data_IF_226928975060
#
_entry.id   IF_226928975060
#
_cell.length_a   1.000
_cell.length_b   1.000
_cell.length_c   1.000
_cell.angle_alpha   90.00
_cell.angle_beta   90.00
_cell.angle_gamma   90.00
#
_symmetry.space_group_name_H-M   'P 1'
#
loop_
_entity.id
_entity.type
_entity.pdbx_description
1 polymer ?
#
# COMPACT_ATOMS: atom_id res chain seq x y z
N UNK A 1 -22.45 3.43 -16.28
CA UNK A 1 -22.21 5.45 -16.92
C UNK A 1 -21.79 5.07 -18.10
N UNK A 2 -22.65 5.64 -19.51
CA UNK A 2 -21.41 5.75 -20.84
C UNK A 2 -21.07 6.71 -20.13
N UNK A 3 -19.89 7.31 -20.46
CA UNK A 3 -18.91 8.18 -20.49
C UNK A 3 -19.13 8.83 -21.26
N UNK A 4 -19.50 10.28 -21.16
CA UNK A 4 -20.36 11.49 -21.87
C UNK A 4 -18.85 11.46 -23.11
N UNK A 5 -19.24 11.09 -24.31
CA UNK A 5 -18.36 10.94 -25.25
C UNK A 5 -18.01 12.52 -25.93
N UNK A 6 -18.67 13.89 -25.43
CA UNK A 6 -18.48 15.18 -25.74
C UNK A 6 -17.22 15.40 -24.90
N UNK A 7 -16.10 15.26 -25.06
CA UNK A 7 -14.90 15.77 -25.13
C UNK A 7 -14.44 17.20 -25.99
N UNK A 8 -14.26 17.64 -25.60
CA UNK A 8 -14.26 19.04 -26.32
C UNK A 8 -12.48 18.58 -27.25
N UNK A 9 -12.08 19.81 -28.20
CA UNK A 9 -11.78 18.97 -29.34
C UNK A 9 -9.79 18.47 -29.04
N UNK A 10 -9.09 19.53 -28.16
CA UNK A 10 -8.11 19.32 -27.57
C UNK A 10 -7.71 18.29 -26.40
N UNK A 11 -9.18 17.73 -25.87
CA UNK A 11 -9.03 16.65 -25.32
C UNK A 11 -9.58 15.32 -25.97
N UNK A 12 -10.13 15.34 -26.87
CA UNK A 12 -10.02 14.58 -28.26
C UNK A 12 -8.88 14.40 -28.50
N UNK A 13 -7.50 15.19 -29.14
CA UNK A 13 -6.35 15.37 -29.40
C UNK A 13 -5.38 14.69 -28.38
N UNK A 14 -5.69 14.91 -27.25
CA UNK A 14 -4.95 14.04 -26.34
C UNK A 14 -5.45 12.62 -26.17
N UNK A 15 -6.66 12.50 -25.76
CA UNK A 15 -6.91 11.08 -25.90
C UNK A 15 -6.21 10.36 -27.30
N UNK A 16 -6.39 10.19 -28.68
CA UNK A 16 -5.69 10.02 -29.37
C UNK A 16 -4.10 9.96 -29.54
N UNK A 17 -3.69 10.84 -28.78
CA UNK A 17 -1.99 10.94 -28.64
C UNK A 17 -1.97 9.51 -27.32
N UNK A 18 -2.72 9.15 -27.09
CA UNK A 18 -2.64 8.31 -25.85
C UNK A 18 -1.69 6.75 -26.74
N UNK A 19 -0.61 6.29 -26.56
CA UNK A 19 -0.32 5.02 -26.83
C UNK A 19 0.59 4.03 -25.40
N UNK A 20 0.70 2.58 -25.94
CA UNK A 20 0.77 1.66 -24.82
C UNK A 20 2.23 1.54 -25.11
N UNK A 21 3.10 1.91 -26.00
CA UNK A 21 4.72 1.44 -26.35
C UNK A 21 5.46 1.34 -25.45
N UNK A 22 5.86 2.56 -24.73
CA UNK A 22 6.22 3.03 -23.61
C UNK A 22 5.89 2.29 -22.22
N UNK A 23 5.01 2.84 -22.01
CA UNK A 23 3.99 2.24 -20.65
C UNK A 23 3.82 0.42 -20.88
N UNK A 24 3.72 0.09 -21.75
CA UNK A 24 3.31 -1.52 -21.34
C UNK A 24 5.25 -1.96 -21.26
N UNK A 25 6.16 -1.06 -21.93
CA UNK A 25 7.38 -1.79 -22.18
C UNK A 25 7.72 -1.72 -20.26
N UNK A 26 7.27 -0.46 -19.64
CA UNK A 26 7.63 -0.22 -18.50
C UNK A 26 6.97 -1.62 -17.34
N UNK A 27 5.16 -1.94 -17.79
CA UNK A 27 4.89 -2.76 -17.13
C UNK A 27 5.66 -4.48 -17.11
N UNK A 28 5.73 -4.82 -18.53
CA UNK A 28 7.04 -5.65 -18.54
C UNK A 28 8.57 -5.44 -18.02
N UNK A 29 8.77 -4.49 -17.94
CA UNK A 29 10.16 -4.27 -17.34
C UNK A 29 10.09 -4.39 -15.23
N UNK A 30 8.84 -3.88 -14.95
CA UNK A 30 8.29 -3.60 -13.75
C UNK A 30 7.94 -5.75 -13.37
N UNK A 31 7.57 -6.16 -13.96
CA UNK A 31 7.12 -7.59 -13.92
C UNK A 31 8.01 -8.61 -13.65
N UNK A 32 9.75 -8.00 -13.72
CA UNK A 32 10.85 -8.47 -13.00
C UNK A 32 11.48 -7.67 -12.37
N UNK A 33 10.52 -6.93 -11.35
CA UNK A 33 11.57 -6.39 -10.21
C UNK A 33 10.60 -6.37 -8.99
N UNK A 34 11.07 -6.34 -7.73
CA UNK A 34 10.21 -6.47 -6.59
C UNK A 34 10.65 -5.27 -6.23
N UNK A 35 10.08 -4.20 -5.76
CA UNK A 35 10.34 -2.96 -5.87
C UNK A 35 9.67 -2.22 -4.51
N UNK A 36 10.60 -3.11 -2.83
CA UNK A 36 10.54 -2.69 -1.95
C UNK A 36 11.22 -1.59 -1.71
N UNK A 37 10.37 -1.00 -1.22
CA UNK A 37 10.87 1.00 -0.56
C UNK A 37 12.27 0.89 0.31
N UNK A 38 12.93 1.46 -0.55
CA UNK A 38 14.86 1.82 0.04
C UNK A 38 15.41 0.88 -0.39
N UNK A 39 14.96 -0.16 -1.70
CA UNK A 39 16.27 -1.14 -2.35
C UNK A 39 16.32 -0.94 -3.40
N UNK A 40 17.53 -1.66 -3.95
CA UNK A 40 18.45 -1.38 -5.05
C UNK A 40 17.52 -1.88 -6.49
N UNK A 41 16.48 -2.74 -6.47
CA UNK A 41 15.46 -2.89 -7.20
C UNK A 41 14.08 -1.64 -7.05
N UNK A 42 13.84 -0.70 -6.41
CA UNK A 42 12.68 -0.06 -6.81
C UNK A 42 13.84 1.25 -7.13
N UNK A 43 14.93 1.57 -6.45
CA UNK A 43 15.82 2.73 -7.92
C UNK A 43 16.11 2.18 -9.10
N UNK A 44 16.18 0.76 -9.35
CA UNK A 44 16.38 0.17 -10.98
C UNK A 44 14.59 0.90 -11.39
N UNK A 45 13.69 0.55 -10.78
CA UNK A 45 12.20 1.02 -11.37
C UNK A 45 12.11 2.97 -11.57
N UNK A 46 12.88 3.79 -10.62
CA UNK A 46 13.40 4.89 -10.57
C UNK A 46 13.60 5.25 -12.35
N UNK A 47 15.25 4.89 -11.95
CA UNK A 47 16.14 4.96 -13.40
C UNK A 47 15.16 4.64 -14.64
N UNK A 48 14.26 3.63 -14.56
CA UNK A 48 13.67 3.18 -16.13
C UNK A 48 12.50 4.53 -16.53
N UNK A 49 11.71 5.10 -15.37
CA UNK A 49 10.95 5.87 -15.56
C UNK A 49 11.63 7.33 -15.77
N UNK A 50 12.77 7.58 -14.68
CA UNK A 50 13.92 9.07 -15.26
C UNK A 50 14.15 8.81 -16.18
N UNK A 51 14.72 7.97 -17.24
CA UNK A 51 15.09 7.68 -18.58
C UNK A 51 14.26 8.22 -19.52
N UNK A 52 12.75 7.88 -19.30
CA UNK A 52 12.17 8.06 -20.58
C UNK A 52 11.47 9.77 -20.12
N UNK A 53 11.45 10.09 -19.02
CA UNK A 53 11.33 11.18 -18.86
C UNK A 53 12.30 12.46 -19.13
N UNK A 54 13.82 11.98 -18.98
CA UNK A 54 14.94 12.56 -19.77
C UNK A 54 14.54 12.59 -21.14
N UNK A 55 14.53 11.46 -22.07
CA UNK A 55 13.94 11.17 -23.26
C UNK A 55 12.99 12.28 -24.17
N UNK A 56 11.77 12.57 -23.13
CA UNK A 56 10.85 13.59 -23.80
C UNK A 56 11.36 14.80 -23.25
N UNK A 57 12.72 15.31 -22.76
CA UNK A 57 12.72 16.39 -22.12
C UNK A 57 11.49 17.12 -21.10
N UNK A 58 11.22 16.13 -20.43
CA UNK A 58 10.35 16.24 -19.03
C UNK A 58 10.96 16.31 -17.99
N UNK A 59 11.49 17.81 -16.76
CA UNK A 59 12.19 18.29 -16.11
C UNK A 59 10.99 17.38 -14.72
N UNK A 60 12.15 16.49 -13.83
CA UNK A 60 12.20 15.70 -12.75
C UNK A 60 12.53 15.98 -11.81
N UNK A 61 12.66 15.81 -10.51
CA UNK A 61 13.30 15.67 -9.25
C UNK A 61 12.85 14.95 -8.55
N UNK A 62 14.28 14.20 -8.12
CA UNK A 62 14.10 12.72 -7.63
C UNK A 62 14.27 13.06 -6.06
N UNK A 63 13.28 13.30 -5.20
CA UNK A 63 13.55 13.61 -3.91
C UNK A 63 13.56 11.86 -3.11
N UNK A 64 14.98 12.05 -1.81
CA UNK A 64 15.05 10.91 -0.96
C UNK A 64 14.86 10.95 0.47
N UNK A 65 14.06 11.53 1.00
CA UNK A 65 13.47 11.36 2.29
C UNK A 65 13.47 10.38 3.59
N UNK A 66 14.11 10.80 4.60
CA UNK A 66 14.34 9.34 5.38
C UNK A 66 12.84 9.28 5.92
N UNK A 67 12.48 7.70 5.49
CA UNK A 67 11.03 7.49 6.50
C UNK A 67 10.75 6.10 6.55
N UNK A 68 10.10 5.86 7.99
CA UNK A 68 9.90 4.83 8.74
C UNK A 68 9.20 3.40 8.05
N UNK A 69 10.24 2.68 7.93
CA UNK A 69 9.70 1.20 6.36
C UNK A 69 9.97 0.43 7.45
N UNK A 70 8.64 -0.63 7.06
CA UNK A 70 8.72 -1.71 7.70
C UNK A 70 8.46 -2.99 6.37
N UNK A 71 9.58 -3.74 6.22
CA UNK A 71 8.94 -4.70 5.41
C UNK A 71 9.54 -6.29 5.79
N UNK A 72 8.34 -6.75 5.97
CA UNK A 72 8.47 -8.38 6.16
C UNK A 72 8.93 -9.07 5.95
N UNK A 73 9.76 -9.91 6.25
CA UNK A 73 10.62 -11.24 6.17
C UNK A 73 10.47 -12.90 6.03
N UNK A 74 9.93 -13.40 7.30
CA UNK A 74 9.63 -14.64 7.72
C UNK A 74 8.42 -14.60 8.77
N UNK A 75 7.41 -15.57 8.44
CA UNK A 75 6.34 -15.67 9.41
C UNK A 75 6.12 -17.25 9.84
N UNK A 76 5.78 -17.88 10.66
CA UNK A 76 5.36 -19.24 10.61
C UNK A 76 4.49 -19.25 11.88
N UNK A 77 3.18 -19.96 12.15
CA UNK A 77 2.55 -20.27 13.77
C UNK A 77 2.57 -21.67 13.53
N UNK A 78 2.85 -22.34 14.80
CA UNK A 78 2.55 -23.30 15.13
C UNK A 78 1.36 -23.43 16.37
N UNK A 79 0.27 -24.17 16.32
CA UNK A 79 -0.30 -24.55 17.25
C UNK A 79 -0.38 -26.06 18.06
N UNK A 80 0.10 -25.99 19.24
CA UNK A 80 0.24 -27.32 19.81
C UNK A 80 1.58 -28.17 18.99
N UNK A 81 1.19 -28.61 18.14
CA UNK A 81 2.01 -29.61 17.56
C UNK A 81 2.02 -29.18 15.85
N UNK A 82 0.75 -28.88 15.85
CA UNK A 82 0.61 -28.34 14.17
C UNK A 82 1.06 -26.79 13.43
N UNK A 83 2.05 -27.06 11.96
CA UNK A 83 2.34 -26.07 11.84
C UNK A 83 1.72 -25.10 10.40
N UNK A 84 1.25 -24.37 10.32
CA UNK A 84 1.38 -23.43 9.31
C UNK A 84 1.79 -22.58 8.73
N UNK A 85 1.92 -22.64 7.17
CA UNK A 85 2.35 -21.26 6.41
C UNK A 85 1.97 -19.78 7.11
N UNK A 86 2.81 -18.91 7.32
CA UNK A 86 1.78 -17.65 7.49
C UNK A 86 2.60 -16.07 6.87
N UNK A 87 2.38 -15.19 7.02
CA UNK A 87 3.00 -14.24 6.33
C UNK A 87 2.91 -13.02 7.60
N UNK A 88 3.46 -11.76 7.63
CA UNK A 88 3.32 -11.04 8.92
C UNK A 88 3.19 -9.55 7.72
N UNK A 89 2.16 -9.16 8.06
CA UNK A 89 1.97 -7.42 7.58
C UNK A 89 2.87 -6.75 8.18
N UNK A 90 3.67 -5.85 7.38
CA UNK A 90 4.23 -4.29 7.69
C UNK A 90 3.91 -3.79 9.08
N UNK A 91 4.10 -3.74 9.45
CA UNK A 91 4.37 -2.30 11.02
C UNK A 91 4.08 -3.02 12.16
N UNK A 92 3.86 -5.00 12.23
CA UNK A 92 3.77 -5.58 13.18
C UNK A 92 5.23 -5.61 13.63
N UNK A 93 4.88 -5.96 15.19
CA UNK A 93 6.10 -5.77 15.96
C UNK A 93 7.06 -7.31 15.45
N UNK A 94 8.66 -7.76 15.26
CA UNK A 94 9.04 -8.86 15.25
C UNK A 94 8.90 -9.79 16.58
N UNK A 95 8.42 -10.47 16.54
CA UNK A 95 9.46 -11.66 17.67
C UNK A 95 10.54 -11.76 17.86
N UNK A 96 11.05 -12.36 19.14
CA UNK A 96 12.70 -13.04 19.37
C UNK A 96 13.11 -13.79 18.55
N UNK A 97 13.97 -14.41 18.71
CA UNK A 97 14.25 -15.37 17.55
C UNK A 97 13.70 -16.76 17.71
N UNK A 98 13.50 -17.00 19.61
CA UNK A 98 12.61 -18.22 19.74
C UNK A 98 11.22 -18.01 18.97
N UNK A 99 10.93 -17.34 18.72
CA UNK A 99 9.20 -17.44 18.85
C UNK A 99 8.84 -16.67 20.00
N UNK A 100 7.39 -15.91 20.18
CA UNK A 100 6.70 -15.67 20.91
C UNK A 100 5.49 -17.19 21.23
N UNK A 101 5.90 -17.52 21.92
CA UNK A 101 5.09 -18.47 22.84
C UNK A 101 4.25 -18.42 23.93
N UNK A 102 2.31 -18.92 23.86
CA UNK A 102 1.73 -18.57 24.61
C UNK A 102 0.32 -18.71 24.53
N UNK A 103 -0.73 -18.91 25.49
CA UNK A 103 -1.97 -19.66 25.59
C UNK A 103 -2.71 -18.90 24.10
N UNK A 104 -3.35 -19.36 23.32
CA UNK A 104 -4.06 -19.78 22.11
C UNK A 104 -5.62 -19.83 22.61
N UNK A 105 -6.32 -18.34 21.81
CA UNK A 105 -7.77 -18.57 22.01
C UNK A 105 -8.14 -17.76 20.56
N UNK A 106 -9.36 -18.67 19.76
CA UNK A 106 -10.05 -18.61 18.87
C UNK A 106 -11.53 -17.22 19.67
N UNK A 107 -11.53 -16.88 18.51
CA UNK A 107 -12.59 -15.43 19.03
C UNK A 107 -13.10 -15.50 17.76
N UNK A 108 -14.57 -15.30 17.07
CA UNK A 108 -15.14 -15.12 15.67
C UNK A 108 -15.57 -13.59 15.94
N UNK A 109 -14.37 -13.20 14.82
CA UNK A 109 -14.62 -12.39 13.93
C UNK A 109 -15.38 -11.81 12.48
N UNK A 110 -15.61 -10.75 12.61
CA UNK A 110 -15.59 -9.88 11.16
C UNK A 110 -15.01 -10.10 10.07
N UNK A 111 -15.09 -10.03 9.15
CA UNK A 111 -14.67 -9.62 7.67
C UNK A 111 -14.87 -7.89 7.34
N UNK A 112 -13.86 -7.48 6.76
CA UNK A 112 -14.56 -5.56 7.04
C UNK A 112 -15.22 -5.47 5.34
N UNK A 113 -16.18 -4.87 5.46
CA UNK A 113 -17.10 -4.76 4.09
C UNK A 113 -16.96 -3.31 3.55
N UNK A 114 -16.31 -2.32 4.49
CA UNK A 114 -16.14 -0.91 3.70
C UNK A 114 -14.98 -0.62 4.18
N UNK A 115 -14.45 0.78 3.73
CA UNK A 115 -13.10 1.71 4.20
C UNK A 115 -12.91 1.87 4.68
N UNK A 116 -14.34 2.51 5.56
CA UNK A 116 -14.96 3.05 6.63
C UNK A 116 -14.56 1.62 8.29
N UNK A 117 -14.79 0.55 7.54
CA UNK A 117 -13.78 -0.65 8.61
C UNK A 117 -12.33 -0.68 8.72
N UNK A 118 -11.31 -0.01 7.98
CA UNK A 118 -9.87 -0.22 8.33
C UNK A 118 -9.65 0.48 9.58
N UNK A 119 -10.04 1.25 9.85
CA UNK A 119 -10.20 1.81 11.29
C UNK A 119 -11.09 1.55 12.40
N UNK A 120 -11.77 0.93 11.80
CA UNK A 120 -13.04 0.96 13.16
C UNK A 120 -12.92 -0.50 14.06
N UNK A 121 -13.05 -0.26 15.59
CA UNK A 121 -12.63 -0.87 16.15
C UNK A 121 -13.92 -2.46 15.94
N UNK A 122 -13.49 -3.20 15.52
CA UNK A 122 -14.43 -4.21 15.38
C UNK A 122 -14.88 -5.05 16.67
N UNK A 123 -15.55 -5.12 17.16
CA UNK A 123 -16.02 -5.93 18.76
C UNK A 123 -15.46 -7.41 18.80
N UNK A 124 -14.25 -8.43 19.14
CA UNK A 124 -13.66 -9.07 19.29
C UNK A 124 -14.50 -9.32 20.32
N UNK A 125 -15.65 -10.56 20.71
CA UNK A 125 -16.06 -10.66 22.41
C UNK A 125 -15.20 -11.98 22.85
N UNK A 126 -14.38 -11.66 24.24
CA UNK A 126 -13.97 -12.98 25.27
C UNK A 126 -12.69 -12.14 25.52
N UNK A 127 -11.97 -12.99 26.42
CA UNK A 127 -10.68 -12.76 27.06
C UNK A 127 -9.64 -13.11 26.42
N UNK A 128 -8.90 -12.15 25.97
CA UNK A 128 -7.55 -11.64 25.11
C UNK A 128 -5.94 -11.27 25.87
N UNK A 129 -6.10 -10.97 27.59
CA UNK A 129 -4.96 -10.61 28.29
C UNK A 129 -4.05 -11.82 27.96
N UNK A 130 -2.88 -11.20 27.99
CA UNK A 130 -1.55 -12.29 27.83
C UNK A 130 -1.64 -13.54 26.79
N UNK A 131 -2.98 -13.60 25.93
CA UNK A 131 -3.09 -14.26 25.08
C UNK A 131 -2.68 -14.04 23.02
N UNK A 132 -2.47 -15.00 22.76
CA UNK A 132 -2.43 -15.19 21.24
C UNK A 132 -3.63 -15.07 20.65
N UNK A 133 -4.35 -13.97 20.24
CA UNK A 133 -5.89 -14.08 19.77
C UNK A 133 -5.75 -14.54 18.08
N UNK A 134 -6.25 -15.96 17.96
CA UNK A 134 -6.84 -16.11 16.50
C UNK A 134 -8.45 -15.55 16.26
N UNK A 135 -8.31 -14.71 15.05
CA UNK A 135 -9.62 -14.24 14.26
C UNK A 135 -10.13 -14.17 13.04
N UNK A 136 -10.72 -14.53 12.66
CA UNK A 136 -11.02 -13.69 11.12
C UNK A 136 -10.80 -12.51 10.30
N UNK A 137 -10.40 -12.58 9.40
CA UNK A 137 -10.36 -10.89 8.64
C UNK A 137 -8.61 -10.83 8.69
N UNK A 138 -8.36 -9.32 7.75
CA UNK A 138 -7.55 -9.11 7.44
C UNK A 138 -6.89 -8.35 8.84
N UNK A 139 -5.52 -8.14 9.03
CA UNK A 139 -4.66 -7.72 10.14
C UNK A 139 -4.89 -6.06 9.43
N UNK A 140 -6.20 -5.74 10.07
CA UNK A 140 -6.83 -4.13 9.85
C UNK A 140 -6.52 -3.47 11.05
N UNK A 141 -5.84 -2.14 10.84
CA UNK A 141 -4.81 -1.25 11.88
C UNK A 141 -6.20 -1.34 13.28
N UNK A 142 -7.23 -0.72 12.95
CA UNK A 142 -8.60 -0.68 14.22
C UNK A 142 -8.78 -2.31 14.88
N UNK A 143 -8.23 -3.01 14.46
CA UNK A 143 -8.09 -4.59 14.79
C UNK A 143 -7.26 -4.82 15.70
N UNK A 144 -5.99 -4.33 14.87
CA UNK A 144 -4.90 -4.85 15.87
C UNK A 144 -4.68 -3.73 17.31
N UNK A 145 -5.09 -2.73 16.77
CA UNK A 145 -5.01 -2.03 17.72
C UNK A 145 -6.10 -2.09 18.90
N UNK A 146 -7.03 -2.43 18.44
CA UNK A 146 -7.80 -2.84 20.27
C UNK A 146 -7.19 -3.82 20.49
N UNK A 147 -7.10 -5.05 20.00
CA UNK A 147 -6.63 -6.29 20.26
C UNK A 147 -5.86 -5.93 21.89
N UNK A 148 -4.64 -5.24 20.70
CA UNK A 148 -3.30 -4.02 21.88
C UNK A 148 -3.60 -4.00 23.16
N UNK A 149 -4.56 -2.78 22.80
CA UNK A 149 -5.35 -2.40 24.06
C UNK A 149 -6.03 -3.20 25.13
N UNK A 150 -6.15 -4.06 24.68
CA UNK A 150 -7.33 -4.87 25.52
C UNK A 150 -6.06 -6.69 26.31
N UNK A 151 -4.72 -5.96 25.84
CA UNK A 151 -3.89 -6.91 26.05
C UNK A 151 -3.32 -8.21 25.73
N UNK A 152 -3.93 -8.45 24.58
CA UNK A 152 -3.31 -9.39 23.68
C UNK A 152 -1.67 -9.25 23.41
N UNK A 153 -1.21 -10.29 23.79
CA UNK A 153 0.40 -10.83 23.47
C UNK A 153 0.41 -10.99 21.85
N UNK A 154 -0.03 -10.99 20.80
CA UNK A 154 -0.35 -11.33 19.53
C UNK A 154 -1.49 -11.75 18.83
N UNK A 155 -1.22 -11.05 17.46
CA UNK A 155 -2.79 -11.64 16.43
C UNK A 155 -2.29 -12.24 14.96
N UNK A 156 -3.48 -13.50 15.45
CA UNK A 156 -3.55 -14.65 14.14
C UNK A 156 -4.46 -14.29 13.34
N UNK A 157 -5.22 -13.50 12.38
CA UNK A 157 -5.59 -13.13 11.31
C UNK A 157 -5.88 -14.40 10.40
N UNK A 158 -7.31 -14.50 10.13
CA UNK A 158 -7.23 -15.79 9.30
C UNK A 158 -8.03 -14.88 7.93
N UNK A 159 -7.09 -15.33 7.04
CA UNK A 159 -7.66 -14.28 5.74
C UNK A 159 -9.02 -14.69 4.91
N UNK A 160 -9.49 -13.95 4.41
CA UNK A 160 -10.71 -14.28 3.87
C UNK A 160 -10.50 -15.12 2.23
N UNK A 161 -9.75 -15.04 1.63
CA UNK A 161 -9.71 -15.66 0.36
C UNK A 161 -8.50 -17.00 0.60
N UNK A 162 -8.21 -17.91 -0.56
CA UNK A 162 -7.81 -18.81 -0.49
C UNK A 162 -6.02 -18.63 -0.05
N UNK A 163 -5.81 -17.22 -0.60
CA UNK A 163 -4.00 -17.12 -0.49
C UNK A 163 -4.31 -15.99 1.09
N UNK A 164 -2.81 -15.78 1.64
CA UNK A 164 -2.53 -14.51 2.50
C UNK A 164 -2.60 -13.07 1.59
N UNK A 165 -3.20 -12.30 2.01
CA UNK A 165 -3.10 -11.28 1.20
C UNK A 165 -1.64 -10.16 2.05
N UNK A 166 -0.87 -9.89 1.46
CA UNK A 166 0.19 -8.80 2.00
C UNK A 166 -0.76 -7.96 2.84
N UNK A 167 -0.65 -6.82 3.73
CA UNK A 167 -1.11 -5.92 3.95
C UNK A 167 -0.39 -5.09 5.24
N UNK A 168 -0.66 -4.09 5.69
CA UNK A 168 -0.25 -2.80 6.77
C UNK A 168 -0.96 -2.47 8.20
N UNK A 169 -0.86 -2.98 9.30
CA UNK A 169 -1.73 -2.70 10.62
C UNK A 169 -1.23 -1.89 11.51
N UNK A 170 -0.40 -0.87 10.96
CA UNK A 170 -0.19 0.37 11.79
C UNK A 170 -1.23 1.34 11.59
N UNK A 171 -1.99 2.24 12.43
CA UNK A 171 -2.67 3.29 12.17
C UNK A 171 -2.16 4.49 12.59
N UNK A 172 -0.57 4.73 12.54
CA UNK A 172 0.31 6.22 11.82
C UNK A 172 0.02 6.01 10.33
N UNK A 173 -0.28 7.43 9.90
CA UNK A 173 -0.64 7.49 8.83
C UNK A 173 0.95 8.00 8.25
N UNK A 174 1.52 7.84 7.50
CA UNK A 174 2.92 7.98 7.23
C UNK A 174 4.02 7.34 8.29
N UNK A 175 4.90 8.25 7.77
CA UNK A 175 6.38 8.20 9.56
C UNK A 175 5.50 8.49 10.40
N UNK A 176 5.91 7.90 11.97
CA UNK A 176 5.30 8.43 12.95
C UNK A 176 6.28 9.56 13.44
N UNK A 177 5.36 10.56 14.06
CA UNK A 177 6.15 11.30 14.98
C UNK A 177 6.35 10.97 16.34
N UNK A 178 6.90 12.31 17.13
CA UNK A 178 6.38 12.06 18.47
C UNK A 178 5.50 12.04 18.98
N UNK A 179 4.04 12.14 18.30
CA UNK A 179 3.01 12.27 19.04
C UNK A 179 1.92 10.79 18.99
N UNK A 180 2.75 10.39 17.10
CA UNK A 180 1.87 9.21 17.03
C UNK A 180 2.53 8.08 16.95
N UNK A 181 4.32 8.01 17.64
CA UNK A 181 4.92 6.78 18.13
C UNK A 181 4.28 5.74 18.80
N UNK A 182 3.75 6.25 19.79
CA UNK A 182 2.76 5.53 20.63
C UNK A 182 1.68 4.55 20.43
N UNK A 183 1.52 4.89 18.97
CA UNK A 183 0.16 4.14 18.14
C UNK A 183 0.98 2.59 17.45
N UNK A 184 2.05 2.73 17.01
CA UNK A 184 2.97 1.63 16.38
C UNK A 184 2.59 0.31 17.45
N UNK A 185 2.45 -0.33 16.37
CA UNK A 185 1.60 -2.02 17.03
C UNK A 185 3.17 -2.61 17.85
N UNK A 186 3.09 -2.94 19.02
CA UNK A 186 3.98 -3.77 19.62
C UNK A 186 4.21 -5.10 19.70
N UNK A 187 2.96 -5.85 18.82
CA UNK A 187 2.91 -7.12 18.91
C UNK A 187 3.29 -8.07 17.90
N UNK A 188 3.08 -9.04 18.21
CA UNK A 188 3.50 -9.83 16.60
C UNK A 188 1.58 -10.13 15.80
N UNK A 189 1.86 -9.68 14.62
CA UNK A 189 0.64 -9.93 14.05
C UNK A 189 1.15 -10.91 12.70
N UNK A 190 0.07 -12.20 12.56
CA UNK A 190 0.47 -12.86 11.05
C UNK A 190 -0.42 -13.13 11.07
N UNK A 191 -1.00 -13.25 9.76
CA UNK A 191 -2.29 -14.34 8.89
C UNK A 191 -1.62 -15.47 8.32
N UNK A 192 -3.11 -16.64 7.90
CA UNK A 192 -2.91 -17.87 7.84
C UNK A 192 -4.57 -17.82 6.91
N UNK A 193 -3.67 -18.67 5.69
CA UNK A 193 -4.61 -19.05 4.81
C UNK A 193 -6.52 -19.19 5.07
N UNK A 194 -7.59 -18.96 4.10
CA UNK A 194 -8.96 -19.08 5.01
C UNK A 194 -8.79 -20.90 5.84
N UNK A 195 -8.41 -21.73 4.93
CA UNK A 195 -8.53 -23.24 4.93
C UNK A 195 -7.38 -24.07 6.10
N UNK A 196 -6.30 -23.19 6.19
CA UNK A 196 -5.48 -23.19 7.63
C UNK A 196 -6.29 -22.51 8.41
N UNK A 197 -6.83 -21.62 8.61
CA UNK A 197 -7.67 -20.79 9.94
C UNK A 197 -8.64 -21.47 9.90
N UNK A 198 -9.95 -22.66 9.42
CA UNK A 198 -10.84 -23.11 9.37
C UNK A 198 -10.19 -24.50 10.56
N UNK A 199 -9.04 -24.99 9.90
CA UNK A 199 -8.12 -26.31 9.84
C UNK A 199 -7.68 -26.19 11.60
N UNK A 200 -7.54 -24.41 12.34
CA UNK A 200 -6.28 -24.30 13.25
C UNK A 200 -7.75 -24.02 13.93
N UNK A 201 -9.27 -23.21 13.74
CA UNK A 201 -10.03 -23.24 14.60
C UNK A 201 -10.49 -23.98 15.63
N UNK A 202 -10.72 -25.34 14.49
CA UNK A 202 -11.56 -26.40 15.31
C UNK A 202 -10.27 -27.29 16.29
N UNK A 203 -9.06 -26.80 16.01
CA UNK A 203 -8.26 -27.78 17.19
C UNK A 203 -7.88 -27.05 18.33
N UNK A 204 -8.11 -25.73 18.21
CA UNK A 204 -7.90 -24.73 19.73
C UNK A 204 -9.28 -25.32 20.55
N UNK A 205 -8.20 -25.26 21.90
CA UNK A 205 -8.85 -25.77 22.86
C UNK A 205 -8.58 -24.85 24.21
N UNK A 206 -9.51 -25.18 25.60
CA UNK A 206 -8.73 -24.14 26.60
C UNK A 206 -7.53 -24.35 27.20
N UNK A 207 -6.72 -25.23 26.90
CA UNK A 207 -5.07 -25.70 27.60
C UNK A 207 -3.88 -25.25 25.51
N UNK A 208 -4.60 -24.81 24.58
CA UNK A 208 -3.92 -24.73 23.54
C UNK A 208 -2.44 -23.97 23.41
N UNK A 209 -1.24 -23.93 23.01
CA UNK A 209 -0.64 -23.22 22.90
C UNK A 209 -0.62 -22.83 21.66
N UNK A 210 0.27 -21.21 21.38
CA UNK A 210 0.53 -20.81 20.03
C UNK A 210 2.52 -20.38 19.97
N UNK A 211 2.82 -20.74 19.36
CA UNK A 211 4.14 -20.60 18.84
C UNK A 211 4.28 -19.71 17.80
N UNK A 212 4.30 -18.09 17.91
CA UNK A 212 4.35 -17.11 16.82
C UNK A 212 5.92 -16.69 15.74
N UNK A 213 6.20 -16.79 15.08
CA UNK A 213 7.33 -16.20 14.21
C UNK A 213 7.13 -14.98 13.68
N UNK A 214 7.72 -13.91 13.87
CA UNK A 214 7.13 -12.71 12.60
C UNK A 214 8.69 -12.29 12.69
N UNK A 215 9.35 -11.68 11.50
CA UNK A 215 10.29 -11.28 11.12
C UNK A 215 10.26 -9.77 10.39
N UNK A 216 10.64 -8.78 10.87
CA UNK A 216 10.56 -7.52 10.14
C UNK A 216 12.35 -6.89 9.86
N UNK A 217 12.49 -6.39 9.05
CA UNK A 217 13.32 -5.19 8.76
C UNK A 217 12.87 -3.79 8.80
N UNK A 218 12.16 -3.49 9.57
CA UNK A 218 11.85 -2.43 10.04
C UNK A 218 13.11 -0.94 10.48
N UNK A 219 12.85 0.15 9.97
CA UNK A 219 13.73 1.34 10.27
C UNK A 219 13.73 2.26 9.61
N UNK A 220 14.21 3.50 9.79
CA UNK A 220 14.37 4.53 9.02
C UNK A 220 15.40 4.38 7.54
N UNK A 221 14.94 4.68 6.57
CA UNK A 221 15.34 4.18 4.97
C UNK A 221 15.07 6.01 4.18
N UNK A 222 16.37 6.09 3.65
CA UNK A 222 16.25 7.01 2.56
C UNK A 222 15.23 6.00 1.75
N UNK A 223 14.26 6.60 1.11
CA UNK A 223 13.62 6.16 -0.16
C UNK A 223 13.09 7.39 -1.27
N UNK A 224 13.16 6.84 -2.62
CA UNK A 224 12.89 8.11 -3.64
C UNK A 224 11.25 8.10 -3.66
N UNK A 225 10.97 9.56 -4.18
CA UNK A 225 10.01 10.05 -4.62
C UNK A 225 10.39 11.04 -5.77
N UNK A 226 9.91 10.48 -6.86
CA UNK A 226 9.77 11.04 -8.53
C UNK A 226 8.47 12.02 -8.45
N UNK A 227 8.94 13.17 -8.23
CA UNK A 227 8.62 14.53 -9.08
C UNK A 227 8.69 15.08 -10.48
N UNK A 228 8.01 14.50 -11.52
CA UNK A 228 7.90 15.15 -13.03
C UNK A 228 6.76 16.73 -12.74
N UNK A 229 7.49 17.94 -13.43
CA UNK A 229 6.67 18.96 -13.51
C UNK A 229 6.54 19.73 -14.75
N UNK A 230 5.28 19.52 -15.47
CA UNK A 230 5.13 19.79 -16.73
C UNK A 230 4.60 21.52 -16.64
N UNK A 231 5.21 22.12 -16.94
CA UNK A 231 5.13 23.83 -16.59
C UNK A 231 3.62 24.08 -17.33
N UNK A 232 2.98 25.29 -17.02
CA UNK A 232 2.01 25.43 -17.53
C UNK A 232 2.26 27.39 -18.29
N UNK A 233 1.78 27.80 -19.22
CA UNK A 233 2.05 29.07 -19.92
C UNK A 233 1.45 30.18 -18.99
N UNK A 234 0.63 30.60 -18.30
CA UNK A 234 -0.47 31.17 -17.77
C UNK A 234 -0.21 31.62 -16.37
N UNK A 235 -0.47 29.94 -15.94
CA UNK A 235 -0.81 29.94 -14.46
C UNK A 235 0.33 28.84 -14.09
N UNK A 236 1.69 29.43 -14.29
CA UNK A 236 2.29 27.83 -13.84
C UNK A 236 2.83 27.54 -12.63
N UNK A 237 2.38 28.30 -11.85
CA UNK A 237 2.46 28.49 -10.06
C UNK A 237 1.22 27.59 -9.66
N UNK A 238 -0.10 27.15 -10.80
CA UNK A 238 -0.99 26.69 -10.29
C UNK A 238 -0.74 25.51 -10.90
N UNK A 239 -1.35 24.37 -10.23
CA UNK A 239 -1.04 22.84 -10.54
C UNK A 239 -2.25 21.88 -10.47
N UNK A 240 -2.35 20.74 -11.33
CA UNK A 240 -2.88 19.37 -10.93
C UNK A 240 -1.94 18.63 -10.51
N UNK A 241 -2.52 17.95 -9.89
CA UNK A 241 -1.13 16.71 -8.90
C UNK A 241 -1.73 15.09 -9.65
N UNK A 242 -1.36 14.34 -10.45
CA UNK A 242 -1.65 13.29 -10.78
C UNK A 242 -0.04 12.37 -9.97
N UNK A 243 -0.63 11.29 -9.43
CA UNK A 243 -0.24 10.65 -9.03
C UNK A 243 -0.45 8.83 -8.32
N UNK A 244 0.52 8.45 -8.08
CA UNK A 244 0.49 7.11 -7.86
C UNK A 244 1.76 6.26 -6.84
N UNK A 245 1.86 5.42 -6.27
CA UNK A 245 2.58 4.42 -5.69
C UNK A 245 3.94 3.73 -6.64
N UNK A 246 4.94 3.61 -6.15
CA UNK A 246 6.05 3.07 -7.24
C UNK A 246 6.39 1.56 -6.62
N UNK A 247 6.31 1.47 -5.39
CA UNK A 247 6.44 0.80 -4.86
C UNK A 247 5.71 -0.91 -4.82
N UNK A 248 6.18 -1.78 -4.31
CA UNK A 248 5.12 -3.23 -4.41
C UNK A 248 5.68 -4.14 -3.77
N UNK A 249 4.42 -4.89 -3.28
CA UNK A 249 4.42 -6.06 -2.87
C UNK A 249 4.63 -7.00 -3.74
N UNK A 250 6.14 -7.70 -3.87
CA UNK A 250 6.05 -8.77 -4.75
C UNK A 250 6.82 -7.95 -6.01
N UNK A 251 6.38 -8.59 -7.27
CA UNK A 251 6.78 -8.06 -8.72
C UNK A 251 5.54 -6.57 -9.16
N UNK A 252 3.69 -7.07 -8.02
CA UNK A 252 3.55 -5.48 -8.28
C UNK A 252 2.86 -5.28 -9.21
N UNK A 253 2.41 -6.24 -10.58
CA UNK A 253 1.81 -5.68 -11.57
C UNK A 253 0.91 -4.62 -11.92
N UNK A 254 -0.42 -5.49 -11.26
CA UNK A 254 -1.51 -4.69 -10.84
C UNK A 254 -1.30 -3.47 -9.97
N UNK A 255 -0.55 -3.93 -8.87
CA UNK A 255 -0.53 -3.22 -7.61
C UNK A 255 1.25 -2.52 -7.51
N UNK A 256 1.88 -1.59 -8.23
CA UNK A 256 1.22 -0.69 -9.01
C UNK A 256 1.83 -0.20 -10.64
N UNK A 257 2.42 -1.18 -11.09
CA UNK A 257 3.33 -1.13 -12.12
C UNK A 257 2.28 -0.66 -13.15
N UNK A 258 0.90 -1.01 -13.47
CA UNK A 258 -0.26 -0.79 -14.74
C UNK A 258 0.05 1.01 -14.29
N UNK A 259 0.05 1.44 -12.81
CA UNK A 259 -0.38 2.98 -12.16
C UNK A 259 0.77 3.42 -12.93
N UNK A 260 1.94 3.49 -12.20
CA UNK A 260 2.79 3.89 -12.99
C UNK A 260 3.30 3.94 -14.51
N UNK A 261 2.65 3.30 -15.26
CA UNK A 261 2.46 2.95 -16.77
C UNK A 261 1.57 4.34 -17.46
N UNK A 262 0.94 4.00 -16.48
CA UNK A 262 -0.23 5.18 -16.73
C UNK A 262 0.10 6.29 -16.56
N UNK A 263 1.01 6.84 -15.60
CA UNK A 263 1.27 8.18 -14.98
C UNK A 263 2.31 8.35 -16.11
N UNK A 264 3.45 7.65 -16.61
CA UNK A 264 4.15 7.54 -17.34
C UNK A 264 3.72 8.14 -18.66
N UNK A 265 3.10 7.48 -19.36
CA UNK A 265 2.39 8.12 -20.75
C UNK A 265 1.38 9.42 -20.64
N UNK A 266 0.37 9.37 -19.46
CA UNK A 266 0.47 10.94 -18.97
C UNK A 266 1.54 11.75 -19.17
N UNK A 267 2.67 11.85 -18.70
CA UNK A 267 3.41 12.29 -18.64
C UNK A 267 4.05 12.71 -20.12
N UNK A 268 4.12 11.22 -21.17
CA UNK A 268 4.45 11.69 -22.53
C UNK A 268 3.64 12.92 -23.01
N UNK A 269 2.16 11.78 -23.28
CA UNK A 269 1.23 12.92 -23.77
C UNK A 269 0.91 14.05 -23.66
N UNK A 270 0.80 14.19 -22.14
CA UNK A 270 0.78 16.19 -21.80
C UNK A 270 2.00 16.36 -22.06
N UNK A 271 3.32 16.02 -21.89
CA UNK A 271 4.08 16.97 -22.02
C UNK A 271 4.63 17.59 -23.71
N UNK A 272 3.91 16.57 -24.58
CA UNK A 272 3.87 16.90 -26.04
C UNK A 272 3.47 18.17 -26.52
N UNK A 273 2.34 18.07 -25.39
CA UNK A 273 1.36 19.22 -25.94
C UNK A 273 1.41 20.54 -24.66
N UNK A 274 2.76 20.71 -23.94
CA UNK A 274 2.62 21.47 -22.75
C UNK A 274 2.81 23.07 -23.06
N UNK A 275 2.80 23.57 -24.14
CA UNK A 275 2.20 24.81 -24.72
C UNK A 275 0.65 24.93 -24.95
N UNK A 276 0.26 24.11 -25.09
CA UNK A 276 -1.37 24.43 -24.99
C UNK A 276 -1.52 24.28 -23.15
N UNK A 277 -0.78 23.98 -22.19
CA UNK A 277 -1.08 23.91 -20.71
C UNK A 277 -0.89 25.58 -20.27
N UNK A 278 -2.50 25.81 -19.73
CA UNK A 278 -2.60 27.02 -18.73
C UNK A 278 -2.22 27.17 -18.10
N UNK A 279 -2.39 25.85 -17.09
CA UNK A 279 -1.49 25.49 -15.51
C UNK A 279 -0.49 24.27 -15.63
N UNK A 280 0.06 24.13 -14.52
CA UNK A 280 1.36 23.12 -15.04
C UNK A 280 0.51 22.33 -14.48
N UNK A 281 1.18 20.69 -14.35
CA UNK A 281 1.10 19.09 -14.35
C UNK A 281 2.41 19.06 -13.15
N UNK A 282 2.12 18.42 -12.07
CA UNK A 282 2.92 17.50 -11.57
C UNK A 282 2.58 16.02 -11.67
N UNK A 283 3.27 15.74 -11.55
CA UNK A 283 3.12 13.92 -11.43
C UNK A 283 3.90 13.00 -10.72
N UNK A 284 3.58 12.54 -9.40
CA UNK A 284 4.55 11.73 -8.50
C UNK A 284 4.43 10.70 -8.75
N UNK A 285 5.51 9.58 -8.31
CA UNK A 285 5.35 8.51 -7.91
C UNK A 285 6.17 8.05 -6.36
N UNK A 286 5.39 7.71 -5.43
CA UNK A 286 4.95 7.71 -4.03
C UNK A 286 5.97 6.22 -3.70
N UNK A 287 7.15 6.56 -3.15
CA UNK A 287 7.47 5.38 -2.49
C UNK A 287 7.18 4.80 -0.64
N UNK A 288 7.03 3.92 -0.51
CA UNK A 288 6.65 3.72 1.40
C UNK A 288 5.45 3.72 1.10
N UNK A 289 4.01 3.59 0.29
CA UNK A 289 2.97 3.15 0.22
C UNK A 289 2.35 1.60 0.97
N UNK A 290 2.96 1.00 0.18
CA UNK A 290 2.89 -0.89 0.48
C UNK A 290 3.59 -0.69 2.02
N UNK A 291 5.17 -0.30 2.31
CA UNK A 291 5.77 -0.85 3.29
C UNK A 291 5.65 0.30 4.50
N UNK A 292 5.14 1.49 4.30
CA UNK A 292 5.34 2.32 5.22
C UNK A 292 3.91 3.48 5.62
N UNK A 293 3.04 2.88 5.24
CA UNK A 293 1.39 3.62 5.16
C UNK A 293 1.35 4.94 4.74
N UNK A 294 1.57 4.89 3.25
CA UNK A 294 1.65 6.18 2.58
C UNK A 294 2.41 7.11 2.79
N UNK A 295 4.06 6.67 3.06
CA UNK A 295 4.59 7.16 3.95
C UNK A 295 5.41 8.38 2.77
N UNK A 296 5.69 8.26 1.39
CA UNK A 296 6.19 9.23 0.43
C UNK A 296 5.25 10.26 0.22
N UNK A 297 3.74 9.97 -0.07
CA UNK A 297 2.83 10.74 -0.42
C UNK A 297 2.55 11.55 1.10
N UNK A 298 2.61 11.01 2.12
CA UNK A 298 2.34 12.11 3.85
C UNK A 298 3.34 12.83 3.89
N UNK A 299 5.08 12.24 3.40
CA UNK A 299 5.77 13.08 3.60
C UNK A 299 6.21 14.26 2.72
N UNK A 300 5.31 14.09 1.00
CA UNK A 300 5.29 15.16 0.48
C UNK A 300 4.22 16.39 0.48
N UNK A 301 3.35 15.75 1.25
CA UNK A 301 2.21 16.78 2.16
C UNK A 301 2.38 17.48 3.25
N UNK A 302 3.14 16.70 4.11
CA UNK A 302 3.96 17.57 5.05
C UNK A 302 4.84 18.65 4.41
N UNK A 303 5.66 17.94 3.46
CA UNK A 303 6.63 19.56 3.24
C UNK A 303 6.62 20.55 2.22
N UNK A 304 5.23 20.08 1.70
CA UNK A 304 5.06 20.64 0.25
C UNK A 304 3.86 21.67 0.97
N UNK A 305 3.21 21.71 2.11
CA UNK A 305 1.63 21.55 2.62
C UNK A 305 1.24 23.49 2.38
N UNK A 306 2.10 24.23 2.00
CA UNK A 306 1.77 25.38 1.79
C UNK A 306 1.76 25.72 0.60
N UNK A 307 2.37 24.72 -0.36
CA UNK A 307 2.60 24.87 -1.90
C UNK A 307 1.16 24.31 -2.20
N UNK A 308 0.97 22.90 -1.51
CA UNK A 308 -0.26 22.71 -1.93
C UNK A 308 -1.61 23.19 -1.48
N UNK A 309 -1.62 23.91 -0.56
CA UNK A 309 -2.51 24.92 0.15
C UNK A 309 -3.05 25.88 -0.94
N UNK A 310 -1.91 26.48 -1.60
CA UNK A 310 -2.14 27.24 -2.43
C UNK A 310 -2.55 27.78 -4.12
N UNK A 311 -2.17 26.43 -4.30
CA UNK A 311 -1.42 26.48 -5.76
C UNK A 311 -2.26 24.83 -6.22
N UNK A 312 -2.11 24.02 -5.59
CA UNK A 312 -2.70 22.74 -5.68
C UNK A 312 -4.26 23.07 -6.09
N UNK A 313 -4.73 22.76 -7.50
CA UNK A 313 -6.25 22.98 -7.91
C UNK A 313 -7.08 21.14 -7.71
N UNK A 314 -6.54 20.15 -8.11
CA UNK A 314 -6.89 19.10 -7.55
C UNK A 314 -5.82 17.97 -7.70
N UNK A 315 -6.37 17.14 -7.26
CA UNK A 315 -5.25 16.15 -7.37
C UNK A 315 -5.99 14.50 -7.84
N UNK A 316 -5.44 13.87 -8.50
CA UNK A 316 -6.18 12.60 -8.82
C UNK A 316 -4.73 11.52 -8.94
N UNK A 317 -5.36 10.71 -7.88
CA UNK A 317 -4.70 9.12 -7.86
C UNK A 317 -5.03 8.22 -8.93
N UNK A 318 -3.32 7.27 -9.33
CA UNK A 318 -3.52 6.36 -10.24
C UNK A 318 -3.09 5.28 -9.57
N UNK A 319 -4.15 4.74 -9.00
CA UNK A 319 -3.36 3.41 -8.14
C UNK A 319 -4.66 1.94 -8.92
N UNK A 320 -3.68 1.26 -9.50
CA UNK A 320 -4.26 -0.28 -9.59
C UNK A 320 -5.11 0.00 -11.06
N UNK A 321 -4.95 0.70 -12.05
CA UNK A 321 -5.66 0.67 -13.41
C UNK A 321 -5.42 -0.21 -14.28
N UNK A 322 -6.55 -0.99 -14.69
CA UNK A 322 -6.20 -2.13 -15.98
C UNK A 322 -6.36 -3.42 -15.65
N UNK A 323 -7.13 -3.37 -13.81
CA UNK A 323 -7.85 -4.71 -13.46
C UNK A 323 -8.80 -4.84 -14.18
N UNK A 324 -8.86 -6.33 -14.56
CA UNK A 324 -9.92 -7.09 -15.29
C UNK A 324 -11.00 -7.31 -14.78
N UNK A 325 -12.09 -6.87 -15.94
CA UNK A 325 -13.37 -6.99 -15.25
C UNK A 325 -13.95 -5.75 -14.15
N UNK A 326 -13.08 -4.96 -14.18
CA UNK A 326 -12.97 -3.38 -13.76
C UNK A 326 -14.37 -2.81 -14.10
N UNK A 327 -15.54 -2.60 -13.76
CA UNK A 327 -16.65 -1.82 -15.17
C UNK A 327 -17.07 -1.43 -13.93
N UNK A 328 -16.97 -0.81 -12.87
CA UNK A 328 -17.31 0.01 -11.80
C UNK A 328 -16.91 1.00 -11.44
N UNK A 329 -16.98 2.57 -12.28
CA UNK A 329 -16.40 3.94 -11.69
C UNK A 329 -17.03 4.99 -10.56
N UNK A 330 -17.58 4.23 -9.55
CA UNK A 330 -18.41 4.85 -9.09
C UNK A 330 -18.17 4.79 -7.38
N UNK A 331 -17.51 3.59 -6.85
CA UNK A 331 -16.83 3.45 -5.47
C UNK A 331 -15.35 2.76 -5.80
N UNK A 332 -14.53 3.16 -4.31
CA UNK A 332 -13.78 2.55 -3.77
C UNK A 332 -13.73 0.75 -3.69
N UNK A 333 -13.89 -0.55 -4.19
CA UNK A 333 -13.74 -1.60 -3.98
C UNK A 333 -12.74 -2.04 -3.93
N UNK A 334 -12.24 -3.44 -3.37
CA UNK A 334 -11.01 -4.22 -3.10
C UNK A 334 -11.80 -5.64 -3.97
N UNK A 335 -10.68 -5.99 -4.26
CA UNK A 335 -11.32 -7.39 -5.17
C UNK A 335 -12.24 -8.52 -4.50
N UNK A 336 -12.66 -9.31 -5.23
CA UNK A 336 -13.89 -10.15 -4.66
C UNK A 336 -13.00 -11.20 -3.70
N UNK A 337 -12.09 -11.39 -4.21
CA UNK A 337 -11.16 -12.57 -3.33
C UNK A 337 -11.21 -12.26 -1.39
N UNK A 338 -11.21 -10.58 -1.33
CA UNK A 338 -11.82 -9.89 0.32
C UNK A 338 -12.91 -10.01 0.54
N UNK A 339 -14.08 -10.75 -0.06
CA UNK A 339 -15.73 -10.34 0.51
C UNK A 339 -15.99 -11.44 1.11
N UNK A 340 -15.30 -12.40 1.14
CA UNK A 340 -15.42 -13.40 2.55
C UNK A 340 -16.60 -14.39 1.55
#
# INVERSE_FOLDING_TARGET
MAISTNFAPDERELMEAVRADDAWRLVEEFSHLVRESGTAEEMQAVERISARLDRWAIPYTVHEPELWISLPRDASLVIDTATYPAKTPSMAASTPESGLRGPVVYLAGGYARSVDDIFAAESVEGDVAGKIVVTEGMPMPGKVALLEQRGAAGVVCIAPGERIHEGICTSIWGSPDLTTWGRQPRIPVVSVSNADGKALAARIGPDSQATVVARHDTRWRRIPVVEAEIRGSAEPERFVLLHGHLDSWHVGVGDNATGDATLLEAARAIGERRGQLRRSIRICWWSGHSHGRYAGSTWYADTFANDLARNCICHLNCDSPGCRDATVYENVYWMAELEG
#
